data_IF_493048636206
#
_entry.id   IF_493048636206
#
_cell.length_a   1.000
_cell.length_b   1.000
_cell.length_c   1.000
_cell.angle_alpha   90.00
_cell.angle_beta   90.00
_cell.angle_gamma   90.00
#
_symmetry.space_group_name_H-M   'P 1'
#
loop_
_entity.id
_entity.type
_entity.pdbx_description
1 polymer ?
#
# COMPACT_ATOMS: atom_id res chain seq x y z
N UNK A 1 8.41 -2.03 -19.28
CA UNK A 1 8.49 -2.35 -17.24
C UNK A 1 7.85 -0.64 -17.38
N UNK A 2 6.78 -1.14 -16.43
CA UNK A 2 5.80 0.32 -15.43
C UNK A 2 6.97 0.32 -14.35
N UNK A 3 7.44 1.58 -14.14
CA UNK A 3 7.96 1.85 -12.92
C UNK A 3 6.61 1.58 -11.83
N UNK A 4 6.92 0.47 -10.90
CA UNK A 4 6.44 0.29 -9.96
C UNK A 4 7.16 0.83 -8.62
N UNK A 5 7.87 1.81 -8.59
CA UNK A 5 8.70 2.15 -7.66
C UNK A 5 8.21 2.82 -6.54
N UNK A 6 7.04 3.79 -7.00
CA UNK A 6 6.46 4.37 -5.87
C UNK A 6 5.46 3.53 -4.87
N UNK A 7 4.41 2.11 -5.93
CA UNK A 7 4.07 0.90 -5.01
C UNK A 7 4.74 0.24 -3.91
N UNK A 8 5.99 0.03 -4.57
CA UNK A 8 7.23 -0.70 -3.72
C UNK A 8 7.45 -0.19 -2.94
N UNK A 9 7.38 1.22 -2.75
CA UNK A 9 8.15 2.25 -1.52
C UNK A 9 7.16 2.08 -0.50
N UNK A 10 5.42 2.67 -1.30
CA UNK A 10 4.27 2.34 -0.33
C UNK A 10 4.25 0.80 0.23
N UNK A 11 4.13 0.06 -0.53
CA UNK A 11 4.45 -1.40 0.28
C UNK A 11 5.71 -1.70 1.44
N UNK A 12 6.48 -1.28 1.09
CA UNK A 12 7.77 -1.49 2.28
C UNK A 12 7.04 -0.41 3.75
N UNK A 13 6.70 0.79 3.45
CA UNK A 13 6.29 1.74 4.62
C UNK A 13 5.63 1.03 4.75
N UNK A 14 4.03 0.26 4.77
CA UNK A 14 2.96 -0.80 4.92
C UNK A 14 3.78 -1.69 6.21
N UNK A 15 4.64 -2.63 4.87
CA UNK A 15 5.43 -3.57 6.20
C UNK A 15 5.96 -3.19 7.05
N UNK A 16 6.60 -2.22 7.49
CA UNK A 16 7.72 -1.62 7.97
C UNK A 16 6.66 -1.12 9.74
N UNK A 17 5.62 -0.50 8.99
CA UNK A 17 4.29 -0.08 10.10
C UNK A 17 4.30 -1.31 11.19
N UNK A 18 3.58 -2.67 10.29
CA UNK A 18 3.09 -4.04 10.60
C UNK A 18 4.42 -4.60 11.78
N UNK A 19 5.61 -4.21 10.80
CA UNK A 19 6.86 -5.07 12.02
C UNK A 19 6.64 -3.98 13.26
N UNK A 20 6.57 -2.65 13.28
CA UNK A 20 6.23 -2.37 14.52
C UNK A 20 5.05 -2.18 15.43
N UNK A 21 4.13 -2.45 14.81
CA UNK A 21 3.00 -2.86 15.75
C UNK A 21 2.68 -4.54 15.90
N UNK A 22 3.91 -5.31 15.43
CA UNK A 22 3.79 -6.79 16.08
C UNK A 22 5.58 -6.65 16.75
N UNK A 23 5.98 -5.63 17.15
CA UNK A 23 6.90 -5.23 18.44
C UNK A 23 6.45 -5.10 19.38
N UNK A 24 6.55 -5.49 20.66
CA UNK A 24 5.99 -5.10 21.79
C UNK A 24 6.40 -3.53 22.57
N UNK A 25 6.44 -2.67 21.89
CA UNK A 25 6.80 -1.47 21.99
C UNK A 25 5.37 -0.57 21.42
N UNK A 26 4.66 -0.76 21.21
CA UNK A 26 3.29 -0.29 21.11
C UNK A 26 2.01 -0.60 21.81
N UNK A 27 1.42 0.09 22.50
CA UNK A 27 0.12 0.03 23.56
C UNK A 27 -1.10 -0.51 23.16
N UNK A 28 -1.82 -1.05 23.59
CA UNK A 28 -2.84 -1.88 23.25
C UNK A 28 -3.74 -0.77 21.73
N UNK A 29 -4.02 0.91 22.13
CA UNK A 29 -5.21 1.68 21.41
C UNK A 29 -4.21 2.19 20.09
N UNK A 30 -2.49 2.31 20.56
CA UNK A 30 -1.74 1.95 19.20
C UNK A 30 -1.66 0.99 18.20
N UNK A 31 -1.71 -0.21 18.93
CA UNK A 31 -1.44 -1.13 17.99
C UNK A 31 -3.31 -1.29 16.95
N UNK A 32 -4.19 -0.62 17.65
CA UNK A 32 -5.58 -0.65 17.21
C UNK A 32 -5.09 0.53 16.20
N UNK A 33 -4.59 2.15 16.42
CA UNK A 33 -4.82 2.75 15.49
C UNK A 33 -4.16 2.38 14.04
N UNK A 34 -2.71 2.04 14.41
CA UNK A 34 -1.89 1.39 13.25
C UNK A 34 -2.26 0.42 12.60
N UNK A 35 -3.38 -0.68 13.09
CA UNK A 35 -4.22 -1.77 11.72
C UNK A 35 -5.07 -1.02 11.04
N UNK A 36 -5.65 0.28 11.85
CA UNK A 36 -6.67 1.20 10.86
C UNK A 36 -5.68 1.85 9.96
N UNK A 37 -4.45 2.32 10.03
CA UNK A 37 -3.71 3.03 9.26
C UNK A 37 -2.89 1.82 8.21
N UNK A 38 -2.78 0.75 8.57
CA UNK A 38 -2.47 -0.52 7.67
C UNK A 38 -3.69 -0.29 6.61
N UNK A 39 -4.54 -0.38 6.98
CA UNK A 39 -6.16 -1.03 6.30
C UNK A 39 -6.50 0.03 5.62
N UNK A 40 -5.97 1.07 5.46
CA UNK A 40 -6.17 2.52 4.62
C UNK A 40 -5.34 2.64 3.86
N UNK A 41 -4.04 2.91 4.03
CA UNK A 41 -2.81 2.62 3.35
C UNK A 41 -2.92 1.65 2.49
N UNK A 42 -3.39 0.39 2.62
CA UNK A 42 -3.09 -0.74 1.58
C UNK A 42 -4.64 -0.83 0.53
N UNK A 43 -5.46 0.09 0.84
CA UNK A 43 -6.58 0.38 0.06
C UNK A 43 -5.91 1.74 -0.92
N UNK A 44 -5.20 2.88 -0.48
CA UNK A 44 -4.85 3.64 -1.79
C UNK A 44 -3.99 3.00 -2.72
N UNK A 45 -3.07 2.16 -2.00
CA UNK A 45 -2.25 1.78 -2.88
C UNK A 45 -2.62 0.36 -4.01
N UNK A 46 -3.66 -0.20 -3.09
CA UNK A 46 -4.47 -1.15 -4.37
C UNK A 46 -5.43 -0.30 -5.43
N UNK A 47 -5.97 1.03 -5.26
CA UNK A 47 -6.25 1.70 -5.87
C UNK A 47 -5.53 2.66 -6.77
N UNK A 48 -4.79 2.62 -7.01
CA UNK A 48 -3.35 3.06 -7.33
C UNK A 48 -2.95 2.36 -8.47
N UNK A 49 -2.36 0.80 -7.67
CA UNK A 49 -2.49 0.00 -8.69
C UNK A 49 -3.20 -0.09 -10.04
N UNK A 50 -4.78 -0.53 -9.52
CA UNK A 50 -5.65 -1.13 -10.65
C UNK A 50 -5.65 0.28 -11.31
N UNK A 51 -5.90 1.26 -11.28
CA UNK A 51 -5.85 2.59 -11.85
C UNK A 51 -4.74 2.26 -12.76
N UNK A 52 -3.38 2.51 -12.48
CA UNK A 52 -2.49 1.86 -13.35
C UNK A 52 -2.48 0.60 -14.51
N UNK A 53 -2.89 -0.42 -13.89
CA UNK A 53 -3.20 -1.15 -14.83
C UNK A 53 -4.51 -1.11 -15.97
N UNK A 54 -5.60 -0.35 -15.44
CA UNK A 54 -6.45 0.32 -16.39
C UNK A 54 -6.24 0.90 -17.57
N UNK A 55 -5.02 1.90 -17.08
CA UNK A 55 -4.48 3.23 -17.98
C UNK A 55 -3.53 2.36 -18.95
N UNK A 56 -2.97 1.11 -18.87
CA UNK A 56 -2.02 0.60 -19.55
C UNK A 56 -3.13 -0.35 -20.59
N UNK A 57 -4.02 -1.18 -19.97
CA UNK A 57 -5.08 -1.63 -20.93
C UNK A 57 -5.68 -0.63 -21.83
N UNK A 58 -6.10 0.74 -21.40
CA UNK A 58 -6.79 1.60 -22.29
C UNK A 58 -5.64 2.12 -23.13
N UNK A 59 -4.70 1.92 -22.65
CA UNK A 59 -3.56 2.63 -23.96
C UNK A 59 -3.22 1.28 -25.23
N UNK A 60 -3.03 0.06 -24.83
CA UNK A 60 -2.92 -0.93 -25.38
C UNK A 60 -4.20 -1.29 -26.62
N UNK A 61 -5.12 -1.31 -26.35
CA UNK A 61 -6.68 -0.81 -27.03
C UNK A 61 -6.40 0.23 -28.32
N UNK A 62 -5.63 1.08 -27.73
CA UNK A 62 -5.51 2.14 -28.79
C UNK A 62 -4.40 1.97 -30.03
N UNK A 63 -3.72 1.09 -29.75
CA UNK A 63 -2.77 0.23 -31.29
C UNK A 63 -3.36 -0.60 -31.84
#
# INVERSE_FOLDING_TARGET
MSDLFTESLALQRIQLIARVVLMDVCSGDDKELALVWISELTAQLLEQVNNKDERREMSASCQ
#
